data_IF_406483217470
#
_entry.id   IF_406483217470
#
_cell.length_a   1.000
_cell.length_b   1.000
_cell.length_c   1.000
_cell.angle_alpha   90.00
_cell.angle_beta   90.00
_cell.angle_gamma   90.00
#
_symmetry.space_group_name_H-M   'P 1'
#
loop_
_entity.id
_entity.type
_entity.pdbx_description
1 polymer ?
#
# COMPACT_ATOMS: atom_id res chain seq x y z
N UNK A 1 -14.24 -8.33 14.59
CA UNK A 1 -13.60 -7.11 13.75
C UNK A 1 -12.06 -7.83 14.08
N UNK A 2 -11.22 -8.10 12.82
CA UNK A 2 -9.94 -8.81 12.63
C UNK A 2 -9.03 -7.77 11.52
N UNK A 3 -7.57 -8.01 11.94
CA UNK A 3 -7.36 -7.13 10.87
C UNK A 3 -6.41 -8.18 9.72
N UNK A 4 -6.37 -7.58 8.75
CA UNK A 4 -5.97 -8.48 7.74
C UNK A 4 -4.76 -8.24 7.08
N UNK A 5 -4.20 -9.18 6.99
CA UNK A 5 -2.40 -8.78 6.48
C UNK A 5 -2.74 -9.79 5.76
N UNK A 6 -2.50 -9.91 3.70
CA UNK A 6 -2.70 -10.82 2.55
C UNK A 6 -1.12 -10.96 2.08
N UNK A 7 -0.48 -11.76 1.78
CA UNK A 7 0.45 -11.89 0.79
C UNK A 7 -0.50 -12.10 0.03
N UNK A 8 -0.48 -11.69 -1.20
CA UNK A 8 -0.89 -11.92 -2.56
C UNK A 8 -0.02 -12.45 -3.52
N UNK A 9 1.02 -12.93 -3.43
CA UNK A 9 2.16 -13.53 -4.67
C UNK A 9 2.06 -15.31 -3.92
N UNK A 10 1.27 -15.63 -2.91
CA UNK A 10 1.10 -16.81 -3.11
C UNK A 10 0.40 -17.53 -3.88
N UNK A 11 0.92 -18.80 -3.64
CA UNK A 11 0.05 -19.52 -4.99
C UNK A 11 -1.13 -19.67 -5.43
N UNK A 12 -2.34 -19.45 -4.51
CA UNK A 12 -3.83 -19.39 -4.53
C UNK A 12 -3.77 -17.84 -5.21
N UNK A 13 -3.35 -16.92 -5.37
CA UNK A 13 -3.82 -16.11 -5.37
C UNK A 13 -2.78 -15.71 -7.32
N UNK A 14 -2.09 -16.61 -7.21
CA UNK A 14 -0.99 -16.48 -8.83
C UNK A 14 -1.51 -17.67 -9.34
N UNK A 15 -2.33 -18.45 -9.53
CA UNK A 15 -2.56 -19.46 -10.01
C UNK A 15 -3.36 -19.12 -11.48
N UNK A 16 -2.82 -18.79 -12.50
CA UNK A 16 -3.45 -18.62 -14.08
C UNK A 16 -2.72 -16.52 -14.23
N UNK A 17 -2.31 -15.91 -13.56
CA UNK A 17 -1.99 -14.83 -13.49
C UNK A 17 -0.45 -14.47 -13.29
N UNK A 18 -0.09 -13.20 -13.85
CA UNK A 18 0.55 -13.00 -13.19
C UNK A 18 1.11 -12.21 -11.92
N UNK A 19 2.07 -12.85 -11.50
CA UNK A 19 2.59 -12.27 -9.76
C UNK A 19 2.46 -10.46 -9.60
N UNK A 20 1.75 -10.51 -8.42
CA UNK A 20 1.27 -9.00 -8.26
C UNK A 20 2.02 -7.63 -7.94
N UNK A 21 3.65 -8.34 -8.10
CA UNK A 21 4.75 -7.24 -8.32
C UNK A 21 5.22 -7.14 -9.76
N UNK A 22 4.23 -7.74 -10.40
CA UNK A 22 4.54 -7.22 -12.11
C UNK A 22 2.82 -6.72 -12.80
N UNK A 23 2.10 -7.57 -12.08
CA UNK A 23 0.59 -7.06 -12.51
C UNK A 23 -0.29 -6.29 -11.62
N UNK A 24 -0.61 -5.54 -11.89
CA UNK A 24 -1.16 -4.82 -10.33
C UNK A 24 -2.61 -4.94 -10.14
N UNK A 25 -3.45 -5.32 -11.54
CA UNK A 25 -5.05 -5.64 -11.09
C UNK A 25 -5.53 -5.90 -9.76
N UNK A 26 -4.85 -7.21 -9.42
CA UNK A 26 -5.74 -7.46 -8.53
C UNK A 26 -5.66 -6.72 -6.89
N UNK A 27 -4.30 -6.18 -7.18
CA UNK A 27 -4.07 -5.19 -6.11
C UNK A 27 -4.53 -3.79 -5.90
N UNK A 28 -4.64 -3.44 -7.22
CA UNK A 28 -6.17 -2.70 -7.26
C UNK A 28 -7.56 -2.44 -7.04
N UNK A 29 -8.06 -3.99 -7.55
CA UNK A 29 -9.26 -4.56 -7.46
C UNK A 29 -9.43 -4.29 -5.60
N UNK A 30 -8.20 -5.25 -4.50
CA UNK A 30 -8.61 -5.45 -3.30
C UNK A 30 -8.07 -3.68 -2.82
N UNK A 31 -7.10 -2.93 -2.77
CA UNK A 31 -7.70 -1.71 -2.60
C UNK A 31 -9.09 -0.55 -2.24
N UNK A 32 -9.47 -0.95 -4.03
CA UNK A 32 -10.98 -0.07 -4.05
C UNK A 32 -12.05 -0.67 -2.91
N UNK A 33 -11.67 -2.20 -2.95
CA UNK A 33 -13.14 -3.02 -1.89
C UNK A 33 -13.01 -2.67 -0.20
N UNK A 34 -11.47 -2.39 0.39
CA UNK A 34 -10.84 -2.23 1.10
C UNK A 34 -11.48 -0.57 1.53
N UNK A 35 -11.26 0.47 0.58
CA UNK A 35 -11.52 1.44 0.78
C UNK A 35 -12.90 2.09 0.87
N UNK A 36 -14.04 1.20 0.37
CA UNK A 36 -15.34 0.56 0.49
C UNK A 36 -15.84 0.78 1.90
N UNK A 37 -15.04 -0.36 1.90
CA UNK A 37 -15.56 -0.99 3.82
C UNK A 37 -15.42 0.59 5.21
N UNK A 38 -16.73 0.86 5.73
CA UNK A 38 -16.60 1.97 6.54
C UNK A 38 -15.69 1.83 7.16
N UNK A 39 -15.51 0.39 8.33
CA UNK A 39 -14.92 -0.31 9.16
C UNK A 39 -13.11 0.09 8.69
N UNK A 40 -12.66 0.15 7.82
CA UNK A 40 -11.07 0.02 6.81
C UNK A 40 -10.59 1.31 8.07
N UNK A 41 -10.13 1.81 8.93
CA UNK A 41 -9.06 3.05 9.34
C UNK A 41 -7.67 2.99 8.04
N UNK A 42 -6.79 2.02 8.29
CA UNK A 42 -5.90 1.97 7.41
C UNK A 42 -5.69 0.92 6.12
N UNK A 43 -4.97 1.34 4.93
CA UNK A 43 -4.38 0.73 4.22
C UNK A 43 -2.74 0.06 4.29
N UNK A 44 -2.63 -0.53 4.30
CA UNK A 44 -0.80 -0.90 4.32
C UNK A 44 -0.60 -1.62 3.01
N UNK A 45 0.26 -1.25 2.27
CA UNK A 45 0.51 -2.06 1.25
C UNK A 45 2.52 -1.61 1.22
N UNK A 46 2.91 -2.03 0.08
CA UNK A 46 4.41 -2.39 -0.33
C UNK A 46 4.87 -2.33 -1.72
N UNK A 47 5.91 -1.63 -1.67
CA UNK A 47 6.72 -1.07 -3.41
C UNK A 47 7.69 -2.09 -3.54
N UNK A 48 7.25 -2.86 -4.74
CA UNK A 48 8.92 -3.44 -4.50
C UNK A 48 9.64 -2.98 -5.65
N UNK A 49 10.62 -2.58 -5.60
CA UNK A 49 11.51 -2.61 -7.25
C UNK A 49 12.68 -3.24 -7.32
N UNK A 50 13.46 -3.32 -8.92
CA UNK A 50 14.12 -4.32 -9.45
C UNK A 50 14.04 -5.28 -10.20
N UNK A 51 14.57 -5.77 -11.01
CA UNK A 51 14.43 -6.63 -12.50
C UNK A 51 13.51 -7.77 -12.01
N UNK A 52 12.29 -7.27 -13.22
CA UNK A 52 11.02 -8.48 -12.78
C UNK A 52 10.00 -7.78 -11.98
N UNK A 53 10.41 -6.78 -11.71
CA UNK A 53 9.00 -6.25 -11.14
C UNK A 53 8.26 -5.46 -11.96
N UNK A 54 7.25 -4.74 -11.58
CA UNK A 54 6.33 -3.74 -12.70
C UNK A 54 7.54 -2.19 -13.41
N UNK A 55 7.87 -1.52 -14.35
CA UNK A 55 8.14 -0.94 -14.82
C UNK A 55 8.09 0.90 -14.43
N UNK A 56 6.80 0.91 -13.77
CA UNK A 56 6.52 1.93 -12.72
C UNK A 56 5.50 2.03 -11.79
N UNK A 57 5.93 0.86 -10.70
CA UNK A 57 4.85 0.36 -9.48
C UNK A 57 4.28 1.55 -8.56
N UNK A 58 4.94 2.71 -8.31
CA UNK A 58 3.93 3.93 -8.34
C UNK A 58 3.16 4.72 -9.06
N UNK A 59 3.25 4.62 -10.40
CA UNK A 59 2.85 5.21 -10.98
C UNK A 59 1.34 4.33 -11.35
N UNK A 60 1.63 3.00 -11.29
CA UNK A 60 0.68 1.95 -11.66
C UNK A 60 -0.49 1.94 -10.41
N UNK A 61 -0.23 2.14 -9.27
CA UNK A 61 -1.09 1.99 -8.16
C UNK A 61 -1.68 3.60 -7.78
N UNK A 62 -0.79 4.61 -7.94
CA UNK A 62 -1.03 5.92 -7.83
C UNK A 62 -2.68 6.20 -8.37
N UNK A 63 -3.36 5.87 -8.86
CA UNK A 63 -4.43 6.07 -9.64
C UNK A 63 -5.69 5.38 -8.72
N UNK A 64 -5.39 4.57 -8.51
CA UNK A 64 -6.39 3.64 -7.72
C UNK A 64 -6.48 3.81 -5.63
N UNK A 65 -5.26 4.42 -5.29
CA UNK A 65 -4.72 5.51 -4.42
C UNK A 65 -6.00 6.49 -4.03
N UNK A 66 -5.42 7.41 -5.21
CA UNK A 66 -6.41 8.56 -5.29
C UNK A 66 -8.23 8.14 -4.73
N UNK A 67 -8.40 7.21 -5.91
CA UNK A 67 -9.59 6.84 -5.66
C UNK A 67 -10.16 6.02 -4.36
N UNK A 68 -9.39 5.67 -4.17
CA UNK A 68 -9.67 4.75 -2.33
C UNK A 68 -9.83 5.82 -2.01
N UNK A 69 -9.04 6.83 -1.55
CA UNK A 69 -9.17 7.92 -0.75
C UNK A 69 -10.55 8.77 -0.87
N UNK A 70 -10.63 9.07 -2.37
CA UNK A 70 -11.97 9.89 -2.62
C UNK A 70 -13.48 9.25 -2.29
N UNK A 71 -12.99 7.59 -2.71
CA UNK A 71 -14.33 6.63 -1.66
C UNK A 71 -14.70 6.90 -0.18
N UNK A 72 -13.36 6.66 0.23
CA UNK A 72 -13.85 6.72 1.90
C UNK A 72 -14.41 8.43 2.29
N UNK A 73 -13.78 9.50 1.48
CA UNK A 73 -14.00 10.71 1.63
C UNK A 73 -15.62 10.92 1.06
N UNK A 74 -15.75 10.76 0.09
CA UNK A 74 -17.66 10.19 -0.22
C UNK A 74 -18.43 9.84 1.19
N UNK A 75 -18.07 8.90 1.99
CA UNK A 75 -18.48 8.39 2.88
C UNK A 75 -18.08 9.27 4.28
N UNK A 76 -17.84 10.24 4.15
CA UNK A 76 -17.20 10.93 5.72
C UNK A 76 -16.35 10.71 6.07
N UNK A 77 -15.31 9.57 5.64
CA UNK A 77 -14.23 9.61 6.52
C UNK A 77 -13.18 9.79 5.91
N UNK A 78 -11.95 10.00 6.69
CA UNK A 78 -10.65 9.39 6.15
C UNK A 78 -9.78 8.16 6.15
N UNK A 79 -9.08 7.85 4.50
CA UNK A 79 -8.26 6.27 4.68
C UNK A 79 -7.34 7.19 4.59
N UNK A 80 -7.01 6.28 5.69
CA UNK A 80 -4.61 6.31 5.61
C UNK A 80 -4.55 5.30 4.86
N UNK A 81 -3.18 5.80 3.56
CA UNK A 81 -2.70 4.59 2.99
C UNK A 81 -1.19 4.68 3.46
N UNK A 82 -0.55 3.85 4.28
CA UNK A 82 0.99 3.73 4.50
C UNK A 82 2.03 2.75 3.27
N UNK A 83 2.89 3.26 3.41
CA UNK A 83 3.53 2.20 2.37
C UNK A 83 5.18 3.10 2.80
N UNK A 84 5.44 1.55 1.80
CA UNK A 84 7.49 1.57 2.17
C UNK A 84 8.19 1.30 0.97
N UNK A 85 9.13 1.73 0.18
CA UNK A 85 9.55 1.48 -1.11
C UNK A 85 10.62 0.47 -0.44
N UNK A 86 10.71 -0.67 -1.03
CA UNK A 86 11.87 -2.12 -1.02
C UNK A 86 12.46 -1.89 -2.79
N UNK A 87 13.79 -0.97 -2.20
CA UNK A 87 14.42 -1.19 -3.74
C UNK A 87 15.46 -0.41 -3.90
N UNK A 88 16.62 0.13 -4.62
CA UNK A 88 17.80 1.37 -4.41
C UNK A 88 17.85 1.74 -5.60
N UNK A 89 18.38 3.38 -5.33
CA UNK A 89 18.46 4.49 -6.29
C UNK A 89 19.18 3.52 -7.66
N UNK A 90 19.62 2.57 -7.68
CA UNK A 90 20.42 1.74 -8.99
C UNK A 90 18.76 0.89 -9.81
N UNK A 91 17.66 0.44 -8.83
CA UNK A 91 16.88 -0.13 -9.74
C UNK A 91 16.21 0.80 -10.80
N UNK A 92 16.21 -0.33 -12.12
CA UNK A 92 15.43 0.23 -13.40
C UNK A 92 13.89 1.60 -12.73
N UNK A 93 13.18 1.35 -11.37
CA UNK A 93 12.13 2.17 -11.76
C UNK A 93 12.15 3.51 -10.79
N UNK A 94 13.63 4.06 -10.46
CA UNK A 94 14.31 5.06 -9.76
C UNK A 94 13.18 4.92 -8.56
N UNK A 95 13.73 5.12 -7.55
CA UNK A 95 13.35 5.05 -6.34
C UNK A 95 13.06 6.32 -6.15
N UNK A 96 13.37 7.07 -6.36
CA UNK A 96 13.31 8.39 -5.78
C UNK A 96 11.96 9.02 -6.47
N UNK A 97 11.82 8.52 -7.72
CA UNK A 97 10.65 8.87 -8.79
C UNK A 97 9.46 8.14 -8.11
N UNK A 98 9.57 6.97 -7.85
CA UNK A 98 8.40 5.94 -7.05
C UNK A 98 7.65 6.92 -5.74
N UNK A 99 8.85 7.58 -4.88
CA UNK A 99 8.54 7.78 -3.61
C UNK A 99 7.98 9.05 -4.24
N UNK A 100 8.32 9.93 -4.48
CA UNK A 100 7.20 11.17 -4.59
C UNK A 100 6.05 11.17 -5.57
N UNK A 101 6.09 10.55 -5.94
CA UNK A 101 4.82 9.72 -6.81
C UNK A 101 3.54 9.21 -6.16
N UNK A 102 4.22 8.80 -4.97
CA UNK A 102 3.29 7.76 -3.66
C UNK A 102 3.01 9.13 -3.01
N UNK A 103 3.73 10.30 -2.29
CA UNK A 103 3.76 11.10 -2.14
C UNK A 103 2.60 12.54 -2.48
N UNK A 104 2.84 12.61 -3.63
CA UNK A 104 1.63 13.18 -4.54
C UNK A 104 0.42 12.59 -4.47
N UNK A 105 0.01 11.66 -4.09
CA UNK A 105 -1.06 11.36 -3.80
C UNK A 105 -1.74 10.80 -2.61
N UNK A 106 -0.41 11.42 -1.81
CA UNK A 106 -0.85 11.78 -0.17
C UNK A 106 -0.55 9.84 0.59
N UNK A 107 0.15 9.70 0.37
CA UNK A 107 0.36 8.14 0.49
C UNK A 107 1.33 8.74 1.94
N UNK A 108 1.35 7.89 3.11
CA UNK A 108 2.55 7.78 4.03
C UNK A 108 3.45 7.19 4.20
N UNK A 109 4.98 7.82 3.44
CA UNK A 109 6.04 6.88 3.62
C UNK A 109 6.68 6.76 4.54
N UNK A 110 6.93 5.31 5.03
CA UNK A 110 8.07 4.93 5.66
C UNK A 110 9.19 4.27 5.41
N UNK A 111 10.35 4.39 5.81
CA UNK A 111 11.44 3.87 5.80
C UNK A 111 11.89 2.32 5.19
N UNK A 112 10.80 1.40 5.99
CA UNK A 112 10.94 0.55 5.93
C UNK A 112 9.67 -0.36 6.24
N UNK A 113 9.19 -1.37 5.69
CA UNK A 113 8.18 -2.42 5.90
C UNK A 113 7.62 -2.34 7.73
N UNK A 114 8.72 -2.33 8.21
CA UNK A 114 8.59 -2.40 9.70
C UNK A 114 8.09 -1.08 10.29
N UNK A 115 8.60 -0.10 9.95
CA UNK A 115 8.08 1.27 10.31
C UNK A 115 6.20 1.40 9.57
N UNK A 116 6.62 0.99 8.42
CA UNK A 116 4.83 1.17 8.06
C UNK A 116 4.00 0.22 8.79
N UNK A 117 3.87 -1.20 8.67
CA UNK A 117 3.79 -1.43 9.34
C UNK A 117 3.17 -0.95 11.43
N UNK A 118 4.49 -0.26 11.62
CA UNK A 118 4.29 0.36 13.16
C UNK A 118 3.00 1.08 12.98
N UNK A 119 3.33 2.43 12.15
CA UNK A 119 2.65 3.43 11.28
C UNK A 119 0.71 3.49 11.50
N UNK A 120 0.93 1.92 10.50
CA UNK A 120 -0.30 1.43 10.20
C UNK A 120 -1.27 0.76 11.49
N UNK A 121 -0.34 0.29 12.84
CA UNK A 121 -0.59 -0.03 13.40
C UNK A 121 -1.44 0.90 14.66
N UNK A 122 -0.47 1.98 14.72
CA UNK A 122 -1.08 3.29 15.75
C UNK A 122 -2.01 3.64 15.16
N UNK A 123 -2.55 3.83 13.92
CA UNK A 123 -3.93 4.49 13.11
C UNK A 123 -4.87 3.31 13.41
N UNK A 124 -4.75 2.16 13.28
CA UNK A 124 -6.02 1.17 13.44
C UNK A 124 -6.31 1.37 14.97
N UNK A 125 -5.45 1.56 15.75
CA UNK A 125 -5.58 1.51 17.54
C UNK A 125 -5.84 2.86 17.93
N UNK A 126 -5.78 3.80 17.48
CA UNK A 126 -5.91 5.49 17.36
C UNK A 126 -4.71 5.69 19.05
N UNK A 127 -3.54 5.26 18.51
CA UNK A 127 -2.32 5.38 19.52
C UNK A 127 -1.99 3.95 20.61
N UNK A 128 -3.49 3.37 20.85
CA UNK A 128 -3.21 2.24 22.15
C UNK A 128 -1.75 1.98 22.17
N UNK A 129 -0.90 1.39 20.68
CA UNK A 129 0.18 0.36 20.76
C UNK A 129 1.35 0.86 21.02
N UNK A 130 1.51 2.36 20.99
CA UNK A 130 2.77 3.28 20.90
C UNK A 130 3.44 2.29 22.12
N UNK A 131 3.56 2.24 23.17
CA UNK A 131 4.39 1.91 24.52
C UNK A 131 4.72 0.26 23.80
N UNK A 132 4.02 -0.12 23.28
CA UNK A 132 4.77 -1.48 22.83
C UNK A 132 5.47 -1.60 21.39
N UNK A 133 5.42 -0.95 20.67
CA UNK A 133 6.03 -0.72 19.75
C UNK A 133 7.19 0.38 19.29
N UNK A 134 7.35 0.83 20.11
CA UNK A 134 8.30 1.65 20.12
C UNK A 134 9.99 1.36 19.92
#
# INVERSE_FOLDING_TARGET
RENTCIDMGTGIFTAGRPHPMIDFRFRKERLLKEASDPETAVILLDIVLGHGANPDPAGEIAPAIKQAKEIAMRGGRYLSVVTSVCGTRGDPQNLVEQEKKLEEVGVVLMPSNAQAARMAALIATRGKVWRRIK
#
